data_IF_968259142999
#
_entry.id   IF_968259142999
#
_cell.length_a   1.000
_cell.length_b   1.000
_cell.length_c   1.000
_cell.angle_alpha   90.00
_cell.angle_beta   90.00
_cell.angle_gamma   90.00
#
_symmetry.space_group_name_H-M   'P 1'
#
loop_
_entity.id
_entity.type
_entity.pdbx_description
1 polymer ?
#
# COMPACT_ATOMS: atom_id res chain seq x y z
N UNK A 1 33.31 -0.63 3.19
CA UNK A 1 31.74 -0.33 3.63
C UNK A 1 31.84 -1.74 3.92
N UNK A 2 31.61 -1.67 5.22
CA UNK A 2 31.08 -3.12 6.21
C UNK A 2 29.90 -4.00 5.54
N UNK A 3 30.40 -5.17 5.20
CA UNK A 3 28.75 -5.82 4.89
C UNK A 3 27.62 -6.40 5.54
N UNK A 4 26.45 -5.64 5.71
CA UNK A 4 25.60 -5.55 6.17
C UNK A 4 25.15 -6.81 6.67
N UNK A 5 24.71 -7.26 7.77
CA UNK A 5 24.17 -9.02 8.40
C UNK A 5 23.28 -9.06 7.51
N UNK A 6 23.59 -10.77 7.78
CA UNK A 6 22.70 -12.09 6.58
C UNK A 6 21.73 -11.50 7.32
N UNK A 7 20.49 -11.44 8.11
CA UNK A 7 19.78 -11.26 8.45
C UNK A 7 19.14 -9.83 8.23
N UNK A 8 19.71 -8.76 8.35
CA UNK A 8 19.37 -7.72 7.63
C UNK A 8 19.00 -7.80 5.48
N UNK A 9 19.57 -8.74 5.39
CA UNK A 9 19.35 -8.97 3.60
C UNK A 9 18.27 -9.50 3.33
N UNK A 10 18.09 -10.83 4.28
CA UNK A 10 16.84 -11.82 4.66
C UNK A 10 15.75 -11.11 4.64
N UNK A 11 15.53 -9.98 5.61
CA UNK A 11 14.83 -9.04 5.90
C UNK A 11 14.37 -7.56 4.61
N UNK A 12 15.44 -7.53 4.02
CA UNK A 12 15.42 -6.54 3.21
C UNK A 12 14.67 -7.25 1.51
N UNK A 13 15.33 -8.69 1.47
CA UNK A 13 14.67 -9.82 0.23
C UNK A 13 12.94 -9.57 0.32
N UNK A 14 12.80 -10.52 1.40
CA UNK A 14 11.21 -10.93 2.31
C UNK A 14 10.40 -9.20 1.57
N UNK A 15 10.83 -8.56 2.20
CA UNK A 15 10.20 -7.35 2.00
C UNK A 15 10.24 -6.83 0.63
N UNK A 16 11.03 -6.69 -0.15
CA UNK A 16 10.90 -6.76 -1.30
C UNK A 16 9.97 -7.30 -1.99
N UNK A 17 9.61 -8.77 -1.97
CA UNK A 17 9.11 -9.61 -2.28
C UNK A 17 7.44 -9.17 -1.93
N UNK A 18 7.29 -8.85 -0.60
CA UNK A 18 5.80 -8.64 0.27
C UNK A 18 5.21 -6.86 -0.38
N UNK A 19 6.62 -5.94 -0.84
CA UNK A 19 6.24 -4.94 -1.31
C UNK A 19 5.67 -4.82 -2.40
N UNK A 20 6.29 -5.46 -3.35
CA UNK A 20 6.12 -5.60 -4.69
C UNK A 20 4.46 -6.44 -5.00
N UNK A 21 4.87 -7.42 -4.10
CA UNK A 21 3.25 -8.71 -4.35
C UNK A 21 2.21 -7.80 -4.07
N UNK A 22 2.08 -6.93 -2.94
CA UNK A 22 1.17 -5.92 -2.88
C UNK A 22 0.65 -5.12 -3.49
N UNK A 23 1.97 -4.00 -4.28
CA UNK A 23 1.48 -2.77 -4.88
C UNK A 23 1.05 -3.92 -6.24
N UNK A 24 1.51 -4.39 -6.99
CA UNK A 24 1.45 -5.34 -7.88
C UNK A 24 -0.65 -5.59 -7.90
N UNK A 25 -0.44 -6.64 -6.55
CA UNK A 25 -1.85 -7.60 -5.97
C UNK A 25 -3.07 -6.46 -5.92
N UNK A 26 -3.17 -5.24 -5.14
CA UNK A 26 -4.05 -4.25 -4.73
C UNK A 26 -4.11 -3.31 -6.60
N UNK A 27 -3.40 -2.87 -7.22
CA UNK A 27 -3.72 -2.78 -8.25
C UNK A 27 -4.44 -3.61 -9.50
N UNK A 28 -4.11 -4.67 -9.54
CA UNK A 28 -4.91 -5.97 -10.56
C UNK A 28 -5.97 -5.89 -9.59
N UNK A 29 -6.43 -6.54 -8.23
CA UNK A 29 -8.24 -5.84 -7.66
C UNK A 29 -8.56 -4.72 -7.78
N UNK A 30 -7.71 -3.59 -7.68
CA UNK A 30 -8.36 -2.58 -8.25
C UNK A 30 -9.10 -2.03 -9.63
N UNK A 31 -8.11 -2.67 -10.64
CA UNK A 31 -8.68 -2.75 -12.60
C UNK A 31 -9.61 -3.88 -12.45
N UNK A 32 -9.96 -4.97 -11.59
CA UNK A 32 -10.79 -5.82 -11.87
C UNK A 32 -12.27 -4.96 -11.39
N UNK A 33 -12.14 -4.76 -10.15
CA UNK A 33 -13.30 -3.53 -9.97
C UNK A 33 -13.90 -3.11 -10.67
N UNK A 34 -13.20 -1.75 -11.49
CA UNK A 34 -13.12 -1.34 -12.22
C UNK A 34 -13.58 -2.00 -13.67
N UNK A 35 -13.19 -2.92 -14.21
CA UNK A 35 -13.38 -3.74 -15.15
C UNK A 35 -15.03 -4.24 -15.06
N UNK A 36 -15.23 -4.83 -13.94
CA UNK A 36 -16.67 -5.45 -13.95
C UNK A 36 -17.66 -4.28 -13.54
N UNK A 37 -17.51 -3.74 -12.66
CA UNK A 37 -18.48 -2.31 -12.44
C UNK A 37 -18.59 -1.69 -13.13
N UNK A 38 -17.71 -1.37 -14.42
CA UNK A 38 -17.40 -0.03 -15.31
C UNK A 38 -17.53 1.15 -14.64
N UNK A 39 -17.70 1.20 -13.01
CA UNK A 39 -17.78 2.23 -12.18
C UNK A 39 -16.76 3.16 -11.69
N UNK A 40 -16.07 4.41 -11.94
CA UNK A 40 -15.06 4.73 -11.56
C UNK A 40 -15.21 5.25 -9.82
N UNK A 41 -16.83 5.85 -9.59
CA UNK A 41 -16.78 6.24 -8.18
C UNK A 41 -16.93 4.82 -7.26
N UNK A 42 -17.31 3.75 -7.89
CA UNK A 42 -17.20 2.54 -6.76
C UNK A 42 -16.25 1.69 -6.63
N UNK A 43 -15.15 1.83 -7.69
CA UNK A 43 -13.62 2.06 -7.58
C UNK A 43 -12.69 2.91 -6.89
N UNK A 44 -13.11 3.80 -6.62
CA UNK A 44 -12.57 5.22 -5.73
C UNK A 44 -13.21 4.89 -4.45
N UNK A 45 -14.54 4.48 -4.39
CA UNK A 45 -15.14 4.29 -2.90
C UNK A 45 -14.20 3.09 -2.24
N UNK A 46 -14.25 1.82 -3.41
CA UNK A 46 -13.35 0.73 -2.61
C UNK A 46 -12.04 1.08 -1.75
N UNK A 47 -11.32 1.92 -2.95
CA UNK A 47 -9.75 2.28 -2.61
C UNK A 47 -9.76 2.85 -1.11
N UNK A 48 -10.39 4.01 -0.85
CA UNK A 48 -10.82 4.72 -0.10
C UNK A 48 -11.38 3.84 1.21
N UNK A 49 -12.36 2.92 1.29
CA UNK A 49 -12.17 2.28 2.31
C UNK A 49 -11.81 1.45 2.98
N UNK A 50 -10.94 1.26 1.60
CA UNK A 50 -10.03 -0.12 2.10
C UNK A 50 -8.38 0.32 2.61
N UNK A 51 -8.29 2.09 2.56
CA UNK A 51 -7.29 2.60 3.66
C UNK A 51 -7.44 2.67 4.99
N UNK A 52 -8.96 3.00 5.05
CA UNK A 52 -9.82 3.21 6.29
C UNK A 52 -8.39 2.23 7.45
N UNK A 53 -8.63 1.06 7.71
CA UNK A 53 -8.40 0.31 8.51
C UNK A 53 -6.58 0.48 8.68
N UNK A 54 -6.01 0.89 7.66
CA UNK A 54 -4.42 0.94 7.77
C UNK A 54 -4.43 2.36 8.16
N UNK A 55 -4.88 3.42 8.24
CA UNK A 55 -4.94 4.63 9.39
C UNK A 55 -5.18 4.82 10.30
N UNK A 56 -6.68 3.79 10.81
CA UNK A 56 -7.12 3.63 12.51
C UNK A 56 -5.81 2.64 12.95
N UNK A 57 -5.21 1.47 12.14
CA UNK A 57 -4.67 0.16 13.28
C UNK A 57 -3.02 0.44 13.17
N UNK A 58 -2.79 1.71 12.37
CA UNK A 58 -1.27 1.91 12.12
C UNK A 58 -0.62 2.02 14.06
N UNK A 59 -0.97 2.72 14.36
CA UNK A 59 -0.29 2.87 16.15
C UNK A 59 -0.74 1.53 16.73
N UNK A 60 -1.41 1.08 16.65
CA UNK A 60 -1.58 -0.30 17.35
C UNK A 60 -0.96 -1.27 16.76
N UNK A 61 -0.23 -1.10 15.90
CA UNK A 61 1.28 -1.79 15.06
C UNK A 61 2.24 -1.70 15.50
N UNK A 62 2.73 -0.38 16.16
CA UNK A 62 3.44 0.21 16.62
C UNK A 62 3.61 -0.34 17.86
N UNK A 63 2.81 -0.17 18.84
CA UNK A 63 3.02 -0.98 19.93
C UNK A 63 2.88 -2.25 20.07
N UNK A 64 2.54 -3.09 19.13
CA UNK A 64 2.59 -4.27 19.22
C UNK A 64 4.27 -4.82 18.67
N UNK A 65 4.72 -3.92 17.54
CA UNK A 65 6.26 -4.15 17.04
C UNK A 65 6.93 -4.31 18.44
N UNK A 66 6.61 -3.27 19.45
CA UNK A 66 7.61 -2.96 20.11
C UNK A 66 7.36 -4.28 21.33
N UNK A 67 6.09 -5.20 21.42
CA UNK A 67 6.03 -5.97 22.55
C UNK A 67 5.80 -7.51 22.32
N UNK A 68 6.10 -7.73 21.10
CA UNK A 68 5.89 -9.11 20.49
C UNK A 68 7.44 -9.32 19.51
N UNK A 69 7.87 -10.39 19.21
CA UNK A 69 8.58 -10.64 18.44
C UNK A 69 8.62 -10.40 17.37
N UNK A 70 9.33 -9.19 16.68
CA UNK A 70 8.82 -8.84 15.37
C UNK A 70 8.99 -9.77 13.99
N UNK A 71 10.11 -10.64 13.92
CA UNK A 71 9.76 -11.82 13.48
C UNK A 71 8.68 -12.40 13.16
N UNK A 72 7.92 -12.80 14.15
CA UNK A 72 6.72 -13.53 14.22
C UNK A 72 5.46 -12.67 13.89
N UNK A 73 5.95 -11.60 13.86
CA UNK A 73 4.57 -10.84 13.34
C UNK A 73 4.65 -11.06 11.57
N UNK A 74 5.84 -10.02 11.06
CA UNK A 74 6.08 -10.32 9.89
C UNK A 74 5.66 -11.98 9.13
N UNK A 75 6.39 -12.77 9.81
CA UNK A 75 6.43 -14.34 9.08
C UNK A 75 4.57 -15.30 9.60
N UNK A 76 4.13 -14.19 10.43
CA UNK A 76 2.62 -14.96 10.71
C UNK A 76 1.83 -13.83 9.83
N UNK A 77 2.19 -12.79 9.61
CA UNK A 77 0.91 -11.87 8.68
C UNK A 77 1.66 -12.11 7.15
N UNK A 78 2.71 -12.60 6.57
CA UNK A 78 3.32 -13.12 5.60
C UNK A 78 2.55 -14.10 4.87
N UNK A 79 2.35 -15.46 6.35
CA UNK A 79 1.56 -16.16 5.90
C UNK A 79 0.25 -16.26 5.77
N UNK A 80 -0.22 -15.76 6.90
CA UNK A 80 -1.54 -15.06 6.75
C UNK A 80 -2.33 -14.50 5.52
N UNK A 81 -1.27 -13.47 4.79
CA UNK A 81 -1.60 -13.31 3.38
C UNK A 81 -1.86 -13.80 2.28
N UNK A 82 -0.99 -15.02 2.26
CA UNK A 82 -0.81 -16.10 1.30
C UNK A 82 -2.32 -16.90 1.45
N UNK A 83 -2.49 -17.36 2.78
CA UNK A 83 -3.72 -18.13 3.03
C UNK A 83 -4.68 -18.04 2.82
N UNK A 84 -4.92 -16.69 2.76
CA UNK A 84 -5.48 -15.44 2.55
C UNK A 84 -6.43 -15.15 0.62
N UNK A 85 -4.92 -15.07 0.57
CA UNK A 85 -5.49 -14.70 -0.85
C UNK A 85 -5.56 -16.22 -1.67
N UNK A 86 -4.55 -16.87 -1.27
CA UNK A 86 -5.20 -18.51 -1.78
C UNK A 86 -6.70 -18.92 -1.47
N UNK A 87 -6.92 -18.60 -0.21
CA UNK A 87 -8.54 -19.03 0.25
C UNK A 87 -9.13 -18.32 -0.73
N UNK A 88 -9.60 -16.87 -0.90
CA UNK A 88 -9.98 -16.02 -2.04
C UNK A 88 -10.05 -16.22 -3.38
N UNK A 89 -8.65 -17.35 -3.64
CA UNK A 89 -8.80 -17.87 -5.51
C UNK A 89 -9.34 -18.90 -5.27
N UNK A 90 -9.17 -19.90 -4.44
CA UNK A 90 -10.41 -21.28 -4.43
C UNK A 90 -12.39 -20.79 -4.47
N UNK A 91 -12.50 -19.95 -3.57
CA UNK A 91 -13.92 -19.62 -3.50
C UNK A 91 -14.48 -18.92 -4.78
N UNK A 92 -13.49 -18.22 -5.04
CA UNK A 92 -14.03 -17.25 -6.31
C UNK A 92 -13.43 -18.13 -7.59
N UNK A 93 -13.81 -19.26 -7.63
CA UNK A 93 -13.75 -20.34 -9.17
C UNK A 93 -15.14 -20.02 -9.60
N UNK A 94 -16.21 -19.47 -9.04
CA UNK A 94 -17.97 -19.49 -9.67
C UNK A 94 -17.82 -18.39 -10.02
N UNK A 95 -16.89 -16.76 -10.18
CA UNK A 95 -17.16 -15.90 -10.31
C UNK A 95 -16.57 -14.71 -9.03
N UNK A 96 -15.67 -13.98 -9.03
CA UNK A 96 -15.18 -12.89 -8.39
C UNK A 96 -16.28 -11.53 -8.14
N UNK A 97 -16.89 -11.70 -6.86
CA UNK A 97 -17.81 -10.62 -6.36
C UNK A 97 -17.01 -9.74 -5.81
N UNK A 98 -17.63 -8.37 -6.37
CA UNK A 98 -16.84 -7.23 -5.67
C UNK A 98 -16.94 -7.01 -4.62
N UNK A 99 -17.85 -7.56 -4.06
CA UNK A 99 -17.75 -7.31 -2.22
C UNK A 99 -16.90 -8.41 -1.95
N UNK A 100 -16.30 -9.59 -2.43
CA UNK A 100 -15.24 -10.41 -2.04
C UNK A 100 -14.02 -9.66 -2.25
N UNK A 101 -13.95 -9.07 -3.08
CA UNK A 101 -12.37 -8.00 -3.56
C UNK A 101 -12.22 -6.85 -2.45
N UNK A 102 -13.44 -6.27 -2.69
CA UNK A 102 -13.46 -5.23 -0.96
C UNK A 102 -12.96 -5.44 0.31
N UNK A 103 -13.75 -6.86 0.21
CA UNK A 103 -13.12 -7.65 1.45
C UNK A 103 -11.98 -7.95 1.75
N UNK A 104 -11.41 -8.19 0.47
CA UNK A 104 -9.84 -8.78 0.73
C UNK A 104 -8.80 -7.47 0.72
N UNK A 105 -9.44 -6.64 -0.21
CA UNK A 105 -8.38 -4.93 -0.02
C UNK A 105 -8.57 -4.44 1.79
N UNK A 106 -9.49 -4.41 2.10
CA UNK A 106 -9.61 -4.61 3.50
C UNK A 106 -8.87 -5.29 4.20
N UNK A 107 -9.17 -6.24 4.30
CA UNK A 107 -8.49 -7.18 5.20
C UNK A 107 -6.39 -7.39 4.60
N UNK A 108 -6.12 -6.81 3.31
CA UNK A 108 -4.61 -6.75 3.14
C UNK A 108 -3.95 -5.33 3.90
N UNK A 109 -5.31 -4.36 4.45
CA UNK A 109 -4.86 -3.23 5.02
C UNK A 109 -4.87 -3.61 6.27
N UNK A 110 -5.53 -4.06 7.09
CA UNK A 110 -5.05 -4.91 8.30
C UNK A 110 -4.11 -4.94 8.23
N UNK A 111 -3.88 -6.44 7.56
CA UNK A 111 -2.34 -6.93 7.79
C UNK A 111 -1.09 -5.78 7.62
N UNK A 112 -0.92 -4.51 7.09
CA UNK A 112 -0.49 -3.84 6.27
C UNK A 112 -0.34 -2.80 7.66
N UNK A 113 -1.27 -2.48 8.45
CA UNK A 113 -1.10 -1.91 9.61
C UNK A 113 -0.56 -2.44 10.57
N UNK A 114 -0.11 -3.77 10.68
CA UNK A 114 1.04 -4.38 11.40
C UNK A 114 2.14 -4.66 10.66
N UNK A 115 2.80 -5.00 9.56
CA UNK A 115 3.77 -5.39 8.82
C UNK A 115 4.43 -4.46 9.38
N UNK A 116 4.23 -2.93 8.37
CA UNK A 116 5.03 -1.98 8.39
C UNK A 116 5.85 -1.72 9.76
N UNK A 117 5.09 -1.32 10.24
CA UNK A 117 5.85 -0.88 11.93
C UNK A 117 6.93 -1.89 12.15
N UNK A 118 6.57 -3.37 12.27
CA UNK A 118 7.33 -4.25 12.84
C UNK A 118 8.19 -4.11 11.52
N UNK A 119 8.69 -4.36 10.55
CA UNK A 119 9.73 -4.20 9.09
C UNK A 119 10.49 -2.77 10.11
N UNK A 120 9.87 -1.73 10.33
CA UNK A 120 10.68 -0.29 11.06
C UNK A 120 11.15 -0.68 12.17
N UNK A 121 10.53 -1.12 12.97
CA UNK A 121 11.20 -1.18 14.48
C UNK A 121 12.51 -3.00 14.11
N UNK A 122 12.38 -3.32 13.23
CA UNK A 122 13.43 -4.27 13.21
C UNK A 122 14.86 -3.66 12.88
N UNK A 123 14.49 -2.78 11.79
CA UNK A 123 16.32 -2.24 11.44
C UNK A 123 17.12 -1.93 12.30
N UNK A 124 17.00 -1.39 12.82
CA UNK A 124 18.01 -0.94 14.51
C UNK A 124 18.41 -1.95 15.01
N UNK A 125 17.90 -3.31 15.22
CA UNK A 125 18.54 -4.32 15.73
C UNK A 125 18.94 -4.97 14.91
N UNK A 126 19.06 -4.76 13.40
CA UNK A 126 19.77 -5.71 12.14
C UNK A 126 21.18 -5.15 12.09
N UNK A 127 21.56 -3.83 12.45
CA UNK A 127 22.57 -2.67 11.35
C UNK A 127 23.23 -2.46 13.00
N UNK A 128 24.00 -1.60 12.75
CA UNK A 128 25.33 -1.32 13.56
C UNK A 128 24.46 0.69 13.47
N UNK A 129 25.00 1.84 14.76
CA UNK A 129 24.28 2.57 14.25
C UNK A 129 24.60 3.68 13.60
N UNK A 130 26.01 3.12 13.01
CA UNK A 130 26.39 3.77 12.01
C UNK A 130 25.75 3.60 10.77
N UNK A 131 25.39 2.76 10.26
CA UNK A 131 24.92 1.80 9.14
C UNK A 131 23.22 2.05 9.21
N UNK A 132 22.65 2.66 10.54
CA UNK A 132 21.32 2.90 10.38
C UNK A 132 20.28 3.87 9.14
N UNK A 133 21.74 5.10 9.15
CA UNK A 133 20.58 6.19 8.27
C UNK A 133 20.64 5.37 6.61
N UNK A 134 21.14 4.76 6.05
CA UNK A 134 22.46 4.03 4.79
C UNK A 134 20.41 2.92 4.97
N UNK A 135 20.68 2.19 5.56
CA UNK A 135 19.51 1.15 5.97
C UNK A 135 18.00 1.53 5.62
N UNK A 136 17.61 2.83 6.41
CA UNK A 136 16.35 3.39 6.37
C UNK A 136 16.19 3.88 4.99
N UNK A 137 17.22 4.64 4.71
CA UNK A 137 17.56 4.94 3.11
C UNK A 137 17.33 4.10 2.38
N UNK A 138 17.60 2.55 2.14
CA UNK A 138 17.15 1.28 1.51
C UNK A 138 15.90 0.92 1.17
N UNK A 139 15.00 1.31 2.45
CA UNK A 139 13.95 0.77 2.74
C UNK A 139 13.11 1.77 2.42
N UNK A 140 13.49 3.00 2.49
CA UNK A 140 12.94 3.81 1.52
C UNK A 140 12.50 3.79 0.59
N UNK A 141 14.21 3.75 -0.41
CA UNK A 141 13.94 3.34 -1.42
C UNK A 141 12.83 2.36 -2.10
N UNK A 142 13.13 0.93 -1.64
CA UNK A 142 12.59 0.09 -1.81
C UNK A 142 10.41 0.27 -1.92
N UNK A 143 10.32 1.05 -0.89
CA UNK A 143 8.85 1.61 -0.70
C UNK A 143 8.56 2.70 -2.11
N UNK A 144 9.25 3.19 -2.53
CA UNK A 144 9.69 3.79 -3.53
C UNK A 144 9.02 3.51 -4.88
N UNK A 145 9.90 2.61 -5.26
CA UNK A 145 10.35 1.47 -6.44
C UNK A 145 8.72 0.40 -6.16
N UNK A 146 8.57 0.63 -5.12
CA UNK A 146 7.23 -0.33 -5.18
C UNK A 146 5.69 0.35 -5.37
N UNK A 147 5.72 2.06 -5.16
CA UNK A 147 4.45 2.24 -5.48
C UNK A 147 4.70 3.08 -6.95
N UNK A 148 5.87 3.24 -7.75
CA UNK A 148 6.14 3.35 -8.83
C UNK A 148 5.86 2.15 -9.81
N UNK A 149 6.46 1.41 -9.67
CA UNK A 149 6.55 0.21 -10.62
C UNK A 149 5.67 -0.94 -10.45
N UNK A 150 4.72 -1.41 -8.93
CA UNK A 150 3.91 -1.73 -8.72
C UNK A 150 2.22 -1.32 -9.37
N UNK A 151 1.72 -0.10 -9.73
CA UNK A 151 0.73 -0.17 -10.55
C UNK A 151 1.26 -0.49 -12.18
N UNK A 152 2.55 -0.47 -12.25
CA UNK A 152 3.01 -0.46 -14.06
C UNK A 152 2.76 -2.35 -14.60
N UNK A 153 3.64 -2.71 -13.24
CA UNK A 153 3.61 -4.58 -13.22
C UNK A 153 2.17 -4.64 -13.11
N UNK A 154 1.37 -4.39 -12.82
CA UNK A 154 0.13 -4.85 -12.17
C UNK A 154 -0.44 -4.57 -13.29
N UNK A 155 -0.61 -3.54 -13.67
CA UNK A 155 -1.63 -3.26 -14.81
C UNK A 155 -0.95 -4.10 -16.28
N UNK A 156 0.18 -4.51 -16.48
CA UNK A 156 0.68 -5.08 -17.07
C UNK A 156 0.75 -6.53 -17.04
N UNK A 157 1.01 -7.02 -15.65
CA UNK A 157 -0.17 -8.57 -15.57
C UNK A 157 -1.36 -8.78 -15.64
N UNK A 158 -1.89 -8.02 -15.31
CA UNK A 158 -3.65 -7.94 -15.01
C UNK A 158 -3.96 -7.96 -16.75
N UNK A 159 -2.99 -7.86 -17.93
CA UNK A 159 -3.45 -7.64 -19.10
C UNK A 159 -2.88 -8.92 -20.23
N UNK A 160 -2.41 -9.74 -19.51
CA UNK A 160 -1.65 -10.51 -20.24
C UNK A 160 -2.19 -12.11 -19.31
N UNK A 161 -2.23 -12.18 -17.94
CA UNK A 161 -2.59 -13.01 -16.89
C UNK A 161 -3.93 -13.33 -16.83
N UNK A 162 -4.79 -14.38 -16.71
CA UNK A 162 -5.74 -14.72 -16.36
C UNK A 162 -5.80 -14.28 -15.03
N UNK A 163 -6.72 -13.51 -14.13
CA UNK A 163 -6.96 -12.81 -12.50
C UNK A 163 -6.83 -13.91 -11.52
N UNK A 164 -7.37 -15.09 -12.03
CA UNK A 164 -6.99 -16.44 -10.66
C UNK A 164 -5.37 -16.37 -10.76
N UNK A 165 -4.42 -16.65 -11.73
CA UNK A 165 -3.15 -16.96 -12.17
C UNK A 165 -2.29 -15.83 -11.35
N UNK A 166 -3.14 -14.65 -11.32
CA UNK A 166 -2.53 -13.82 -10.88
C UNK A 166 -2.09 -13.24 -9.70
N UNK A 167 -3.27 -14.10 -9.08
CA UNK A 167 -3.77 -14.38 -7.35
C UNK A 167 -2.67 -15.33 -6.98
N UNK A 168 -2.71 -16.32 -7.30
CA UNK A 168 -1.91 -17.57 -6.80
C UNK A 168 -0.46 -17.34 -7.37
N UNK A 169 0.41 -16.46 -8.19
CA UNK A 169 1.60 -15.94 -8.05
C UNK A 169 1.35 -14.76 -6.78
N UNK A 170 0.81 -14.18 -6.25
CA UNK A 170 0.95 -12.79 -5.41
C UNK A 170 0.57 -13.76 -4.08
N UNK A 171 -0.11 -14.76 -3.91
CA UNK A 171 -0.04 -16.23 -2.77
C UNK A 171 1.16 -16.53 -2.50
N UNK A 172 2.25 -17.06 -3.59
CA UNK A 172 3.15 -17.81 -4.00
C UNK A 172 4.32 -16.91 -3.50
N UNK A 173 4.35 -16.06 -3.73
CA UNK A 173 5.16 -14.57 -3.28
C UNK A 173 5.18 -14.54 -2.02
N UNK A 174 3.94 -14.13 -1.36
CA UNK A 174 3.65 -14.06 0.22
C UNK A 174 4.30 -14.99 1.08
N UNK A 175 3.94 -16.48 0.40
CA UNK A 175 4.56 -17.84 1.06
C UNK A 175 5.59 -17.71 0.92
N UNK A 176 6.90 -17.68 0.19
CA UNK A 176 7.53 -17.41 -0.34
C UNK A 176 9.11 -16.29 0.75
N UNK A 177 8.23 -15.37 0.87
CA UNK A 177 8.48 -13.80 2.10
C UNK A 177 8.54 -14.58 3.36
N UNK A 178 7.51 -15.37 3.52
CA UNK A 178 7.35 -15.92 5.21
C UNK A 178 8.33 -17.18 5.40
N UNK A 179 8.63 -17.91 4.22
CA UNK A 179 9.79 -18.77 4.32
C UNK A 179 11.32 -17.92 4.52
N UNK A 180 11.40 -16.97 3.89
CA UNK A 180 12.44 -15.82 4.05
C UNK A 180 12.91 -15.52 5.42
N UNK A 181 11.60 -15.28 6.13
CA UNK A 181 11.42 -14.25 6.99
C UNK A 181 11.56 -15.63 8.36
N UNK A 182 10.99 -17.42 7.98
CA UNK A 182 11.53 -18.13 8.97
C UNK A 182 12.77 -18.17 9.51
N UNK A 183 13.49 -18.24 8.03
CA UNK A 183 15.14 -17.84 8.19
C UNK A 183 15.65 -16.96 8.85
N UNK A 184 15.59 -16.23 9.31
CA UNK A 184 15.70 -15.08 9.71
C UNK A 184 15.81 -14.59 11.27
N UNK A 185 16.85 -14.19 11.56
CA UNK A 185 17.25 -14.17 13.36
C UNK A 185 17.15 -12.85 13.99
N UNK A 186 15.90 -12.26 14.56
CA UNK A 186 15.72 -10.90 15.06
C UNK A 186 15.97 -11.16 16.70
N UNK A 187 17.02 -10.53 17.07
CA UNK A 187 17.05 -10.05 18.89
C UNK A 187 15.92 -9.81 19.45
N UNK A 188 14.93 -10.24 19.86
CA UNK A 188 14.03 -10.23 20.95
C UNK A 188 14.54 -9.58 22.39
N UNK A 189 13.94 -8.74 22.76
CA UNK A 189 14.23 -7.85 24.22
C UNK A 189 12.75 -7.30 24.37
N UNK A 190 12.36 -8.23 25.21
CA UNK A 190 10.96 -8.15 26.39
C UNK A 190 11.29 -6.74 26.41
N UNK A 191 10.43 -5.70 26.46
CA UNK A 191 10.25 -4.78 26.93
C UNK A 191 8.78 -4.46 28.04
N UNK A 192 9.15 -4.74 29.04
CA UNK A 192 7.95 -4.49 30.07
C UNK A 192 7.09 -3.23 30.34
N UNK A 193 6.38 -3.12 29.35
CA UNK A 193 5.68 -2.49 29.54
C UNK A 193 4.46 -1.67 30.82
N UNK A 194 4.59 -1.42 31.71
CA UNK A 194 3.73 -1.66 32.83
C UNK A 194 2.36 -0.56 32.17
N UNK A 195 1.01 -1.00 32.02
CA UNK A 195 -0.16 -0.19 31.59
C UNK A 195 -0.70 -1.29 30.52
N UNK A 196 -2.20 -1.02 30.50
CA UNK A 196 -2.84 -1.26 29.09
C UNK A 196 -2.40 -0.37 27.89
N UNK A 197 -2.60 -1.39 26.83
CA UNK A 197 -2.03 -0.78 25.44
C UNK A 197 -2.91 0.35 25.27
N UNK A 198 -4.39 0.31 25.46
CA UNK A 198 -4.99 1.82 24.92
C UNK A 198 -4.39 3.07 26.14
N UNK A 199 -3.87 2.96 26.95
CA UNK A 199 -3.75 4.10 28.15
C UNK A 199 -2.39 4.46 27.25
N UNK A 200 -1.63 3.68 26.75
CA UNK A 200 -0.12 4.00 26.11
C UNK A 200 -0.28 4.65 25.28
N UNK A 201 -1.29 4.21 24.02
CA UNK A 201 -1.71 4.90 22.93
C UNK A 201 -2.40 6.73 23.06
N UNK A 202 -3.32 6.32 24.16
CA UNK A 202 -3.52 7.73 24.50
C UNK A 202 -2.98 8.87 24.95
N UNK A 203 -1.82 8.02 25.82
CA UNK A 203 -0.45 9.29 26.40
C UNK A 203 0.15 9.30 25.53
N UNK A 204 0.43 8.57 24.38
CA UNK A 204 1.56 8.87 23.51
C UNK A 204 1.20 10.03 22.46
N UNK A 205 -0.34 9.33 21.66
CA UNK A 205 -0.94 10.53 21.16
C UNK A 205 -1.02 11.96 21.44
N UNK A 206 -1.55 11.91 23.20
CA UNK A 206 -1.59 12.89 23.79
C UNK A 206 -0.63 13.68 24.02
N UNK A 207 0.78 13.07 24.10
CA UNK A 207 1.88 13.92 24.33
C UNK A 207 2.61 14.51 23.09
N UNK A 208 2.48 13.59 22.13
CA UNK A 208 2.79 13.91 20.23
C UNK A 208 1.95 15.16 20.05
N UNK A 209 1.03 15.29 20.31
CA UNK A 209 -0.13 16.28 20.00
C UNK A 209 -0.16 17.13 20.86
N UNK A 210 0.76 17.51 22.09
CA UNK A 210 0.58 18.92 22.94
C UNK A 210 2.16 19.23 22.40
N UNK A 211 3.15 18.40 21.89
CA UNK A 211 4.35 18.75 21.54
C UNK A 211 4.03 19.55 19.76
N UNK A 212 3.21 18.92 19.29
CA UNK A 212 3.21 19.44 17.80
C UNK A 212 2.43 20.64 17.80
N UNK A 213 1.76 21.07 19.05
CA UNK A 213 0.81 22.03 19.18
C UNK A 213 1.08 23.17 19.73
N UNK A 214 1.93 22.84 21.04
CA UNK A 214 2.97 23.99 21.98
C UNK A 214 4.01 24.20 21.44
N UNK A 215 4.95 23.20 20.99
CA UNK A 215 6.63 23.66 21.38
C UNK A 215 6.94 24.13 19.69
N UNK A 216 6.26 23.59 19.04
CA UNK A 216 6.77 23.80 16.97
C UNK A 216 5.57 23.69 16.15
N UNK A 217 4.66 24.58 16.18
CA UNK A 217 3.28 25.22 15.72
C UNK A 217 3.44 25.34 14.23
N UNK A 218 5.03 25.57 13.84
CA UNK A 218 5.41 25.61 12.57
C UNK A 218 5.26 24.32 11.99
N UNK A 219 5.47 22.88 12.59
CA UNK A 219 5.74 21.74 12.32
C UNK A 219 4.61 21.38 11.71
N UNK A 220 3.18 21.63 12.36
CA UNK A 220 1.82 21.20 12.09
C UNK A 220 1.59 21.89 10.54
N UNK A 221 2.09 23.20 10.16
CA UNK A 221 1.47 23.42 8.88
C UNK A 221 2.35 23.07 7.91
N UNK A 222 3.45 22.80 8.18
CA UNK A 222 4.47 21.85 6.94
C UNK A 222 3.99 20.18 7.08
N UNK A 223 3.46 19.82 7.89
CA UNK A 223 2.88 18.45 7.62
C UNK A 223 1.59 18.09 7.20
N UNK A 224 0.45 19.59 7.60
CA UNK A 224 -0.31 19.30 6.79
C UNK A 224 -0.63 20.17 5.47
N UNK A 225 0.49 20.51 4.88
CA UNK A 225 0.88 21.38 3.67
C UNK A 225 1.33 19.90 3.13
N UNK A 226 2.28 19.20 3.57
CA UNK A 226 2.78 17.93 3.13
C UNK A 226 1.73 16.76 2.89
N UNK A 227 0.94 16.73 3.82
CA UNK A 227 -0.42 15.86 3.94
C UNK A 227 -1.05 16.25 2.81
N UNK A 228 -1.45 17.15 2.16
CA UNK A 228 -2.30 17.95 1.54
C UNK A 228 -1.78 17.72 0.29
N UNK A 229 -0.78 17.70 0.02
CA UNK A 229 0.07 17.52 -1.57
C UNK A 229 0.29 16.04 -1.95
N UNK A 230 0.57 14.94 -0.33
CA UNK A 230 0.56 13.89 -0.92
C UNK A 230 -0.86 13.31 -1.53
N UNK A 231 -2.05 13.89 -0.85
CA UNK A 231 -3.54 13.05 -0.57
C UNK A 231 -3.63 13.90 -1.98
N UNK A 232 -2.98 14.64 -2.96
CA UNK A 232 -3.26 15.51 -4.08
C UNK A 232 -2.60 14.12 -5.14
N UNK A 233 -1.38 14.44 -4.96
CA UNK A 233 -0.64 13.29 -5.87
C UNK A 233 -1.26 12.38 -5.90
N UNK A 234 -1.29 11.48 -4.49
CA UNK A 234 -1.76 9.90 -4.77
C UNK A 234 -2.69 9.30 -5.29
N UNK A 235 -3.94 10.40 -5.34
CA UNK A 235 -5.23 10.47 -5.73
C UNK A 235 -5.06 9.96 -6.96
N UNK A 236 -4.23 11.33 -7.41
CA UNK A 236 -4.27 11.36 -8.92
C UNK A 236 -3.61 10.29 -9.40
N UNK A 237 -2.18 9.88 -9.15
CA UNK A 237 -1.63 8.14 -9.51
C UNK A 237 -2.66 7.11 -8.86
N UNK A 238 -3.22 7.05 -8.18
CA UNK A 238 -3.69 5.73 -7.91
C UNK A 238 -5.56 5.35 -8.63
N UNK A 239 -5.87 6.92 -8.70
CA UNK A 239 -7.46 6.84 -9.36
C UNK A 239 -7.59 7.44 -10.39
N UNK A 240 -6.89 8.25 -10.68
CA UNK A 240 -6.83 8.86 -12.11
C UNK A 240 -5.90 8.34 -13.32
N UNK A 241 -4.80 7.77 -13.19
CA UNK A 241 -4.21 6.63 -14.27
C UNK A 241 -5.03 5.86 -14.03
N UNK A 242 -5.56 5.02 -13.68
CA UNK A 242 -6.68 3.64 -14.55
C UNK A 242 -7.35 4.41 -15.19
N UNK A 243 -8.37 5.07 -14.66
CA UNK A 243 -8.93 5.72 -15.51
C UNK A 243 -8.99 6.40 -16.81
N UNK A 244 -8.08 7.17 -16.84
CA UNK A 244 -7.59 7.68 -17.74
C UNK A 244 -6.87 6.56 -19.03
N UNK A 245 -6.68 5.18 -18.67
CA UNK A 245 -6.05 4.15 -19.36
C UNK A 245 -7.00 3.06 -19.93
N UNK A 246 -8.23 3.85 -19.05
CA UNK A 246 -9.05 2.48 -19.36
C UNK A 246 -9.91 3.09 -20.29
N UNK A 247 -10.33 4.58 -20.29
CA UNK A 247 -11.19 5.76 -21.16
C UNK A 247 -11.14 4.97 -22.60
N UNK A 248 -11.74 4.98 -23.53
CA UNK A 248 -11.94 5.05 -24.66
C UNK A 248 -11.02 5.97 -25.31
N UNK A 249 -10.50 7.03 -25.02
CA UNK A 249 -9.47 8.57 -25.26
C UNK A 249 -8.38 7.60 -24.36
N UNK A 250 -7.33 6.52 -25.15
CA UNK A 250 -6.64 6.15 -24.20
C UNK A 250 -5.45 6.93 -24.18
N UNK A 251 -4.40 6.96 -22.92
CA UNK A 251 -3.01 7.92 -23.08
C UNK A 251 -2.15 7.21 -24.34
N UNK A 252 -2.56 6.65 -24.82
CA UNK A 252 -1.63 5.67 -25.68
C UNK A 252 -2.07 6.78 -27.29
N UNK A 253 -3.53 6.99 -27.33
CA UNK A 253 -4.06 8.09 -28.21
C UNK A 253 -3.54 9.36 -28.34
N UNK A 254 -3.19 9.82 -26.81
CA UNK A 254 -2.50 10.96 -26.54
C UNK A 254 -1.08 11.05 -27.23
N UNK A 255 -0.22 10.30 -27.06
CA UNK A 255 1.07 10.29 -27.02
C UNK A 255 1.59 9.61 -28.72
N UNK A 256 0.62 9.11 -28.89
CA UNK A 256 0.40 8.50 -30.48
C UNK A 256 0.67 9.20 -31.38
N UNK A 257 0.08 10.09 -31.58
CA UNK A 257 0.67 11.54 -32.13
C UNK A 257 -0.18 12.70 -32.93
N UNK A 258 0.51 13.35 -32.71
CA UNK A 258 0.02 14.85 -33.49
C UNK A 258 -0.36 14.50 -34.87
N UNK A 259 -1.30 13.70 -35.87
CA UNK A 259 -2.30 14.26 -36.78
C UNK A 259 -3.16 14.45 -36.62
N UNK A 260 -3.97 15.77 -37.09
CA UNK A 260 -5.16 15.83 -37.17
C UNK A 260 -6.11 15.31 -37.97
N UNK A 261 -6.88 14.69 -36.69
CA UNK A 261 -8.27 14.02 -37.65
C UNK A 261 -9.46 15.05 -36.88
N UNK A 262 -10.53 15.22 -37.80
CA UNK A 262 -11.88 16.18 -37.20
C UNK A 262 -12.49 15.26 -36.36
N UNK A 263 -12.09 14.10 -36.00
CA UNK A 263 -12.92 13.37 -35.22
C UNK A 263 -12.50 13.55 -33.51
N UNK A 264 -11.48 13.99 -33.47
CA UNK A 264 -10.81 13.92 -32.20
C UNK A 264 -11.32 15.17 -31.17
N UNK A 265 -11.02 16.28 -31.89
CA UNK A 265 -11.95 17.92 -30.91
C UNK A 265 -13.18 17.13 -30.39
N UNK A 266 -13.82 16.19 -30.64
CA UNK A 266 -14.91 16.02 -29.60
C UNK A 266 -14.77 15.09 -28.70
N UNK A 267 -14.05 14.36 -28.74
CA UNK A 267 -13.62 12.98 -27.50
C UNK A 267 -12.35 13.94 -26.79
N UNK A 268 -12.40 14.67 -26.77
CA UNK A 268 -11.22 15.79 -26.50
C UNK A 268 -12.14 16.76 -25.24
N UNK A 269 -13.23 17.45 -25.53
CA UNK A 269 -13.99 18.17 -24.85
C UNK A 269 -14.63 17.12 -23.75
N UNK A 270 -15.05 15.77 -24.31
CA UNK A 270 -15.91 14.84 -23.16
C UNK A 270 -14.85 14.58 -22.22
N UNK A 271 -13.54 14.20 -22.68
CA UNK A 271 -13.10 13.71 -21.28
C UNK A 271 -12.10 14.34 -20.51
N UNK A 272 -11.87 16.37 -21.12
CA UNK A 272 -12.06 17.21 -20.04
C UNK A 272 -12.55 17.40 -19.36
N UNK A 273 -13.96 17.50 -19.70
CA UNK A 273 -15.38 17.64 -18.85
C UNK A 273 -15.91 16.86 -17.71
N UNK A 274 -15.85 15.61 -18.21
CA UNK A 274 -15.95 14.23 -17.74
C UNK A 274 -15.21 14.32 -16.22
N UNK A 275 -13.72 14.45 -16.29
CA UNK A 275 -12.42 14.61 -15.33
C UNK A 275 -13.10 15.23 -14.60
N UNK A 276 -13.25 17.15 -14.64
CA UNK A 276 -13.29 18.04 -14.42
C UNK A 276 -14.41 18.02 -13.29
N UNK A 277 -15.67 17.59 -13.76
CA UNK A 277 -16.69 17.35 -13.29
C UNK A 277 -16.70 16.33 -12.37
N UNK A 278 -16.36 15.49 -12.19
CA UNK A 278 -15.94 13.82 -11.36
C UNK A 278 -15.04 14.19 -10.15
N UNK A 279 -14.05 14.57 -10.82
CA UNK A 279 -13.25 15.41 -9.47
C UNK A 279 -13.49 16.46 -8.94
N UNK A 280 -14.02 17.52 -9.35
CA UNK A 280 -15.21 18.84 -8.30
C UNK A 280 -16.19 17.97 -7.45
N UNK A 281 -16.80 17.31 -8.47
CA UNK A 281 -17.98 16.76 -7.44
C UNK A 281 -17.90 15.45 -5.90
N UNK A 282 -16.38 14.83 -7.14
CA UNK A 282 -15.71 14.18 -5.90
C UNK A 282 -15.31 14.69 -4.36
N UNK A 283 -14.35 16.14 -4.72
CA UNK A 283 -13.89 16.71 -3.72
C UNK A 283 -14.67 17.64 -3.05
N UNK A 284 -15.88 18.02 -3.60
CA UNK A 284 -17.19 18.82 -2.65
C UNK A 284 -18.02 17.80 -1.85
N UNK A 285 -17.81 16.45 -2.03
CA UNK A 285 -18.57 15.26 -0.86
C UNK A 285 -17.93 14.96 0.12
N UNK A 286 -16.17 15.53 0.16
CA UNK A 286 -15.75 15.39 1.02
C UNK A 286 -15.16 16.12 1.89
N UNK A 287 -15.60 17.60 1.63
CA UNK A 287 -15.78 18.90 2.61
C UNK A 287 -16.83 19.03 3.35
#
# INVERSE_FOLDING_TARGET
MKAYNRNFILMIIGQIISLFGNAILRFSLSLYVLQVTGSASIFATILAVSILPTILLSPFGGILADRVSRRSIMLGLDFLTSFLIFGFSMVSAQGFSVVLVAILMISLSIIQAFYQPSVQASIPLLVSEEQLMQANGIVVQINALAALLGPILGGFLFSFLPFSLLLNIAATAFFLSAILECIMRIPFQRVEANGSMLSIIRNDSRQSLHFLRHDNPTLIHLLLLLAALNLVLSSFITVGLPVISTSPCSFANLLAGWKPHPYRLHCRQHCTSAFLSGWISGAWRFL
#
